data_IF_416835466533
#
_entry.id   IF_416835466533
#
_cell.length_a   1.000
_cell.length_b   1.000
_cell.length_c   1.000
_cell.angle_alpha   90.00
_cell.angle_beta   90.00
_cell.angle_gamma   90.00
#
_symmetry.space_group_name_H-M   'P 1'
#
loop_
_entity.id
_entity.type
_entity.pdbx_description
1 polymer ?
#
# COMPACT_ATOMS: atom_id res chain seq x y z
N UNK A 1 -35.56 40.61 1.42
CA UNK A 1 -34.52 39.36 2.71
C UNK A 1 -33.14 39.44 1.91
N UNK A 2 -31.83 40.00 1.72
CA UNK A 2 -30.89 39.52 1.08
C UNK A 2 -30.13 38.44 2.13
N UNK A 3 -29.81 37.54 1.26
CA UNK A 3 -28.80 36.75 2.01
C UNK A 3 -27.40 37.08 2.02
N UNK A 4 -26.50 37.76 2.69
CA UNK A 4 -25.13 38.03 2.27
C UNK A 4 -24.09 37.01 2.49
N UNK A 5 -23.76 36.44 1.69
CA UNK A 5 -22.86 35.36 1.44
C UNK A 5 -21.63 35.57 2.20
N UNK A 6 -21.34 35.06 3.02
CA UNK A 6 -19.87 35.28 4.04
C UNK A 6 -19.04 34.87 3.26
N UNK A 7 -17.67 35.57 2.71
CA UNK A 7 -17.03 34.79 1.47
C UNK A 7 -15.80 34.61 2.26
N UNK A 8 -15.93 33.09 2.56
CA UNK A 8 -14.75 32.33 3.23
C UNK A 8 -13.34 32.63 2.62
N UNK A 9 -12.34 33.34 3.57
CA UNK A 9 -11.37 33.92 2.91
C UNK A 9 -10.46 33.06 2.90
N UNK A 10 -9.43 32.29 2.09
CA UNK A 10 -9.24 31.12 1.91
C UNK A 10 -7.24 31.08 3.01
N UNK A 11 -7.30 30.12 3.41
CA UNK A 11 -6.07 30.37 4.47
C UNK A 11 -5.12 30.92 3.65
N UNK A 12 -4.17 32.24 4.18
CA UNK A 12 -3.01 32.56 4.11
C UNK A 12 -2.19 31.45 4.11
N UNK A 13 -1.57 30.98 2.75
CA UNK A 13 -0.22 30.15 3.08
C UNK A 13 1.02 30.92 3.80
N UNK A 14 1.16 30.32 5.30
CA UNK A 14 2.57 30.65 6.08
C UNK A 14 4.12 30.88 4.92
N UNK A 15 4.47 31.66 4.43
CA UNK A 15 5.73 31.96 3.48
C UNK A 15 6.64 31.17 4.37
N UNK A 16 7.12 31.73 5.50
CA UNK A 16 7.99 31.45 6.26
C UNK A 16 8.41 29.96 6.66
N UNK A 17 7.10 29.06 6.75
CA UNK A 17 6.99 28.20 7.13
C UNK A 17 7.48 27.29 6.36
N UNK A 18 6.71 27.80 4.91
CA UNK A 18 7.43 27.17 3.52
C UNK A 18 8.91 27.19 2.81
N UNK A 19 9.44 28.03 3.46
CA UNK A 19 10.78 28.14 2.91
C UNK A 19 11.31 27.26 3.73
N UNK A 20 10.91 27.23 5.35
CA UNK A 20 11.75 26.90 6.72
C UNK A 20 12.00 24.95 6.00
N UNK A 21 10.80 24.22 5.36
CA UNK A 21 10.41 22.92 5.07
C UNK A 21 11.04 23.03 3.60
N UNK A 22 11.43 23.69 2.73
CA UNK A 22 12.51 23.71 1.47
C UNK A 22 13.94 23.50 2.00
N UNK A 23 14.09 24.18 2.80
CA UNK A 23 15.74 24.34 3.20
C UNK A 23 15.91 23.28 4.41
N UNK A 24 15.05 22.65 5.44
CA UNK A 24 15.47 21.44 5.76
C UNK A 24 15.68 20.37 4.77
N UNK A 25 14.45 20.01 3.95
CA UNK A 25 14.03 19.14 2.99
C UNK A 25 15.40 19.13 1.78
N UNK A 26 15.68 20.42 1.48
CA UNK A 26 16.93 20.09 0.58
C UNK A 26 17.82 19.63 1.09
N UNK A 27 18.41 20.22 2.27
CA UNK A 27 19.44 19.46 3.48
C UNK A 27 19.47 18.09 3.64
N UNK A 28 18.63 17.64 3.80
CA UNK A 28 18.19 16.48 3.99
C UNK A 28 18.59 15.55 2.71
N UNK A 29 17.62 16.10 1.77
CA UNK A 29 18.15 15.74 0.60
C UNK A 29 19.16 15.63 -0.06
N UNK A 30 19.82 16.29 0.05
CA UNK A 30 21.57 16.60 -0.22
C UNK A 30 22.79 15.18 0.12
N UNK A 31 22.06 15.44 1.61
CA UNK A 31 23.00 14.70 2.56
C UNK A 31 22.99 13.13 2.57
N UNK A 32 21.09 12.99 2.34
CA UNK A 32 20.84 11.34 2.02
C UNK A 32 21.44 11.17 0.28
N UNK A 33 21.09 11.63 -0.70
CA UNK A 33 21.82 11.54 -1.79
C UNK A 33 23.29 11.12 -1.68
N UNK A 34 24.25 11.83 -1.05
CA UNK A 34 25.43 11.55 -1.05
C UNK A 34 25.74 10.33 -0.18
N UNK A 35 24.98 9.79 1.01
CA UNK A 35 25.54 8.57 1.69
C UNK A 35 24.98 7.66 1.05
N UNK A 36 23.92 7.44 0.04
CA UNK A 36 23.33 6.44 -0.89
C UNK A 36 24.33 6.25 -2.33
N UNK A 37 24.78 7.53 -2.31
CA UNK A 37 25.87 7.26 -3.82
C UNK A 37 27.13 6.63 -3.06
N UNK A 38 27.73 6.74 -2.07
CA UNK A 38 28.79 6.52 -1.59
C UNK A 38 28.61 4.88 -1.16
N UNK A 39 27.35 4.52 -0.66
CA UNK A 39 26.81 3.27 -0.81
C UNK A 39 26.80 2.56 -1.68
N UNK A 40 26.29 2.63 -3.27
CA UNK A 40 26.03 2.25 -3.97
C UNK A 40 27.90 1.99 -4.64
N UNK A 41 28.92 3.24 -4.37
CA UNK A 41 30.33 2.75 -4.72
C UNK A 41 30.83 1.69 -3.78
N UNK A 42 30.61 1.82 -2.39
CA UNK A 42 31.50 0.61 -2.00
C UNK A 42 30.93 -0.82 -2.13
N UNK A 43 29.25 -0.98 -2.82
CA UNK A 43 28.96 -1.90 -3.60
C UNK A 43 29.82 -2.08 -4.85
N UNK A 44 30.46 -1.42 -5.21
CA UNK A 44 30.87 -1.33 -6.67
C UNK A 44 30.87 -0.61 -7.90
N UNK A 45 29.45 0.09 -7.77
CA UNK A 45 29.00 0.75 -8.85
C UNK A 45 29.96 1.71 -9.11
N UNK A 46 31.00 1.90 -9.90
CA UNK A 46 32.22 2.80 -9.85
C UNK A 46 31.99 3.36 -11.51
N UNK A 47 31.17 2.69 -12.06
CA UNK A 47 31.41 2.76 -13.47
C UNK A 47 29.87 4.57 -14.12
N UNK A 48 30.24 4.77 -14.92
CA UNK A 48 29.36 6.03 -15.77
C UNK A 48 29.06 5.34 -17.01
N UNK A 49 27.82 5.77 -17.35
CA UNK A 49 26.98 5.68 -17.92
C UNK A 49 27.13 6.40 -19.37
N UNK A 50 27.91 5.95 -20.73
CA UNK A 50 27.95 7.61 -21.13
C UNK A 50 27.29 7.86 -22.03
N UNK A 51 27.05 9.37 -21.82
CA UNK A 51 25.65 10.15 -22.25
C UNK A 51 26.14 11.34 -23.61
N UNK A 52 25.95 11.43 -24.65
CA UNK A 52 25.77 12.25 -25.69
C UNK A 52 26.16 13.61 -25.35
N UNK A 53 25.35 14.15 -24.00
CA UNK A 53 25.56 15.32 -23.74
C UNK A 53 26.10 15.61 -22.33
N UNK A 54 26.72 14.47 -21.39
CA UNK A 54 27.39 14.83 -20.26
C UNK A 54 29.46 14.36 -20.37
N UNK A 55 30.00 15.16 -20.59
CA UNK A 55 31.59 14.82 -20.80
C UNK A 55 31.85 14.04 -19.91
N UNK A 56 31.65 13.75 -18.50
CA UNK A 56 31.82 12.79 -17.31
C UNK A 56 30.97 11.32 -17.78
N UNK A 57 30.14 11.34 -18.15
CA UNK A 57 28.45 10.63 -18.16
C UNK A 57 27.80 10.77 -17.36
N UNK A 58 27.43 9.62 -16.82
CA UNK A 58 26.40 9.46 -15.59
C UNK A 58 26.50 8.54 -14.57
N UNK A 59 27.43 8.96 -13.40
CA UNK A 59 27.40 7.73 -12.19
C UNK A 59 26.80 7.07 -12.07
N UNK A 60 27.05 5.49 -12.38
CA UNK A 60 25.81 4.38 -11.95
C UNK A 60 25.38 4.50 -10.22
N UNK A 61 26.57 5.27 -9.83
CA UNK A 61 25.94 5.19 -8.57
C UNK A 61 25.08 5.86 -8.14
N UNK A 62 24.80 6.74 -9.24
CA UNK A 62 23.24 8.37 -8.58
C UNK A 62 21.92 7.35 -9.01
N UNK A 63 22.24 5.84 -9.30
CA UNK A 63 20.99 5.34 -9.61
C UNK A 63 19.82 4.72 -8.77
N UNK A 64 21.00 4.29 -7.62
CA UNK A 64 20.80 4.07 -5.99
C UNK A 64 19.23 5.34 -5.34
N UNK A 65 20.10 6.53 -5.58
CA UNK A 65 19.19 7.87 -4.37
C UNK A 65 18.21 7.96 -5.51
N UNK A 66 18.33 8.09 -6.62
CA UNK A 66 16.94 8.73 -7.58
C UNK A 66 16.14 7.27 -7.84
N UNK A 67 16.85 6.27 -7.59
CA UNK A 67 15.59 5.00 -7.48
C UNK A 67 14.31 5.12 -6.41
N UNK A 68 15.17 5.81 -5.33
CA UNK A 68 14.63 5.31 -4.10
C UNK A 68 13.91 6.74 -3.77
N UNK A 69 13.96 7.63 -4.06
CA UNK A 69 13.66 9.02 -4.29
C UNK A 69 12.55 8.53 -5.40
N UNK A 70 12.39 8.22 -6.61
CA UNK A 70 11.25 7.82 -7.39
C UNK A 70 10.50 7.06 -6.82
N UNK A 71 10.68 5.92 -6.26
CA UNK A 71 9.77 4.62 -5.50
C UNK A 71 8.88 6.02 -4.38
N UNK A 72 9.70 6.48 -3.72
CA UNK A 72 9.12 7.36 -2.32
C UNK A 72 8.45 8.46 -2.90
N UNK A 73 8.52 9.17 -3.96
CA UNK A 73 7.63 10.46 -4.67
C UNK A 73 6.74 9.63 -5.25
N UNK A 74 6.38 8.09 -5.86
CA UNK A 74 5.53 7.82 -6.10
C UNK A 74 4.57 6.89 -5.33
N UNK A 75 4.95 6.59 -4.08
CA UNK A 75 4.14 5.49 -3.42
C UNK A 75 3.42 7.06 -2.47
N UNK A 76 3.73 7.69 -2.03
CA UNK A 76 3.24 9.05 -1.62
C UNK A 76 2.83 9.70 -2.31
N UNK A 77 2.81 9.67 -3.55
CA UNK A 77 1.53 10.10 -4.81
C UNK A 77 0.51 9.35 -4.53
N UNK A 78 0.89 8.27 -4.31
CA UNK A 78 -0.48 7.28 -4.53
C UNK A 78 -1.25 7.43 -3.38
N UNK A 79 -1.07 7.47 -2.49
CA UNK A 79 -1.06 7.40 -0.95
C UNK A 79 -1.74 9.12 -0.99
N UNK A 80 -1.34 9.75 -1.14
CA UNK A 80 -2.15 11.32 -1.02
C UNK A 80 -2.86 12.01 -2.07
N UNK A 81 -2.43 11.40 -3.02
CA UNK A 81 -3.84 12.26 -4.17
C UNK A 81 -3.90 11.22 -5.40
N UNK A 82 -3.82 10.17 -5.02
CA UNK A 82 -5.03 9.38 -5.97
C UNK A 82 -6.32 8.95 -5.85
N UNK A 83 -7.62 9.88 -6.63
CA UNK A 83 -8.61 9.95 -6.14
C UNK A 83 -9.68 9.28 -6.01
N UNK A 84 -9.09 8.01 -7.28
CA UNK A 84 -9.65 6.27 -7.55
C UNK A 84 -8.94 5.53 -6.94
N UNK A 85 -7.83 5.87 -6.32
CA UNK A 85 -7.65 4.64 -5.30
C UNK A 85 -8.72 3.93 -3.74
N UNK A 86 -8.43 2.36 -4.26
CA UNK A 86 -9.36 2.35 -2.87
C UNK A 86 -8.35 2.47 -1.86
N UNK A 87 -9.18 2.17 -0.50
CA UNK A 87 -8.53 2.17 0.69
C UNK A 87 -7.51 1.29 0.70
N UNK A 88 -7.55 -0.09 0.66
CA UNK A 88 -6.73 -0.75 0.96
C UNK A 88 -5.28 -0.44 -0.49
N UNK A 89 -5.50 -0.19 -1.01
CA UNK A 89 -4.03 0.55 -2.21
C UNK A 89 -3.42 1.79 -1.75
N UNK A 90 -4.28 2.82 -1.13
CA UNK A 90 -3.50 3.88 -0.89
C UNK A 90 -3.02 3.30 1.12
N UNK A 91 -3.03 2.25 1.32
CA UNK A 91 -2.66 1.61 2.77
C UNK A 91 -1.24 1.17 2.37
N UNK A 92 -1.19 0.41 1.40
CA UNK A 92 -0.08 -0.61 0.80
C UNK A 92 0.41 0.98 0.26
N UNK A 93 0.40 1.80 -0.23
CA UNK A 93 1.04 3.27 -1.20
C UNK A 93 2.03 3.86 0.34
N UNK A 94 1.13 3.76 1.45
CA UNK A 94 1.66 4.57 2.88
C UNK A 94 2.90 3.51 3.54
N UNK A 95 2.52 2.11 3.26
CA UNK A 95 3.54 1.27 3.64
C UNK A 95 4.32 1.63 2.94
N UNK A 96 4.47 0.93 1.84
CA UNK A 96 4.99 1.72 0.69
C UNK A 96 6.86 2.80 1.21
N UNK A 97 5.79 3.79 0.76
CA UNK A 97 6.48 5.37 1.33
C UNK A 97 7.15 5.52 2.46
N UNK A 98 6.84 5.18 4.16
CA UNK A 98 7.47 4.53 4.50
C UNK A 98 8.42 3.29 4.80
N UNK A 99 8.37 2.56 4.22
CA UNK A 99 9.46 1.43 3.56
C UNK A 99 10.67 2.48 3.10
N UNK A 100 10.30 2.91 2.10
CA UNK A 100 11.40 4.18 1.48
C UNK A 100 11.98 4.92 2.36
N UNK A 101 11.48 5.44 3.33
CA UNK A 101 12.17 6.41 4.32
C UNK A 101 13.02 5.69 5.35
N UNK A 102 12.24 4.80 5.65
CA UNK A 102 13.39 3.30 6.80
C UNK A 102 14.44 3.04 5.99
N UNK A 103 14.32 2.66 4.40
CA UNK A 103 15.20 1.62 3.79
C UNK A 103 16.62 3.07 3.24
N UNK A 104 16.06 4.35 3.01
CA UNK A 104 17.12 5.24 3.04
C UNK A 104 17.92 5.20 4.38
N UNK A 105 16.98 5.67 5.35
CA UNK A 105 17.87 5.72 7.00
C UNK A 105 18.89 4.51 7.15
N UNK A 106 18.44 3.25 7.16
CA UNK A 106 19.36 1.59 6.91
C UNK A 106 20.32 2.21 5.82
N UNK A 107 20.27 2.39 4.57
CA UNK A 107 21.60 2.61 4.12
C UNK A 107 22.66 3.45 4.16
N UNK A 108 22.25 4.82 4.47
CA UNK A 108 22.77 5.57 5.21
C UNK A 108 23.38 5.19 6.43
N UNK A 109 23.42 4.56 6.90
CA UNK A 109 23.75 3.94 8.50
C UNK A 109 24.66 3.32 8.31
N UNK A 110 24.73 2.10 7.53
CA UNK A 110 25.42 1.17 6.58
C UNK A 110 26.26 1.98 6.48
N UNK A 111 26.31 2.60 5.10
CA UNK A 111 27.44 3.42 4.46
C UNK A 111 28.42 3.60 5.34
N UNK A 112 27.74 4.69 6.50
CA UNK A 112 29.12 5.73 7.39
C UNK A 112 29.56 4.16 8.38
N UNK A 113 28.77 3.42 8.72
CA UNK A 113 29.22 2.12 9.66
C UNK A 113 30.19 1.31 9.54
N UNK A 114 30.20 0.97 7.52
CA UNK A 114 31.05 0.72 6.57
C UNK A 114 32.42 1.44 6.62
N UNK A 115 32.13 2.66 5.91
CA UNK A 115 33.06 3.65 5.97
C UNK A 115 34.46 3.95 7.07
N UNK A 116 33.80 3.68 8.08
CA UNK A 116 34.17 4.06 9.46
C UNK A 116 35.06 2.66 9.68
N UNK A 117 34.84 1.67 9.31
CA UNK A 117 35.20 0.06 9.66
C UNK A 117 36.17 -0.78 8.07
N UNK A 118 36.50 0.35 7.49
CA UNK A 118 37.09 -0.06 6.06
C UNK A 118 38.29 -1.15 5.98
N UNK A 119 39.01 -1.89 7.05
CA UNK A 119 39.91 -2.29 7.34
C UNK A 119 38.97 -4.02 7.53
N UNK A 120 38.75 -4.48 6.29
CA UNK A 120 38.64 -6.18 5.95
C UNK A 120 37.22 -6.50 5.95
N UNK A 121 35.88 -5.58 5.31
CA UNK A 121 34.95 -5.45 5.62
C UNK A 121 33.91 -6.49 4.53
N UNK A 122 33.62 -7.84 5.13
CA UNK A 122 32.38 -8.48 4.75
C UNK A 122 31.34 -8.03 4.64
N UNK A 123 31.31 -7.14 5.36
CA UNK A 123 30.22 -5.88 5.30
C UNK A 123 29.64 -5.03 4.24
N UNK A 124 31.22 -4.54 3.21
CA UNK A 124 31.13 -4.12 1.47
C UNK A 124 30.33 -5.27 1.02
N UNK A 125 30.62 -7.06 1.15
CA UNK A 125 30.17 -7.58 0.44
C UNK A 125 28.45 -7.69 0.59
N UNK A 126 28.48 -8.05 2.01
CA UNK A 126 26.97 -7.49 2.43
C UNK A 126 26.17 -6.55 1.84
N UNK A 127 26.72 -5.47 1.44
CA UNK A 127 26.14 -4.40 1.18
C UNK A 127 26.03 -4.71 -0.31
N UNK A 128 26.73 -4.85 -0.78
CA UNK A 128 26.62 -5.50 -2.53
C UNK A 128 25.34 -6.14 -2.44
N UNK A 129 25.71 -7.51 -2.01
CA UNK A 129 24.36 -8.55 -2.02
C UNK A 129 23.23 -7.56 -2.11
N UNK A 130 22.79 -6.77 -0.29
CA UNK A 130 21.64 -6.23 0.02
C UNK A 130 21.45 -5.36 -1.31
N UNK A 131 22.03 -4.51 -1.86
CA UNK A 131 21.89 -3.59 -3.17
C UNK A 131 21.28 -4.23 -4.22
N UNK A 132 21.87 -5.55 -4.77
CA UNK A 132 21.40 -6.74 -5.64
C UNK A 132 20.08 -6.84 -5.60
N UNK A 133 19.21 -6.97 -4.30
CA UNK A 133 17.91 -7.48 -4.36
C UNK A 133 17.34 -6.08 -4.18
N UNK A 134 17.69 -5.00 -3.89
CA UNK A 134 16.73 -4.03 -3.60
C UNK A 134 16.06 -3.04 -4.56
N UNK A 135 17.11 -3.13 -5.16
CA UNK A 135 16.50 -2.05 -7.20
C UNK A 135 15.28 -3.02 -7.83
N UNK A 136 15.44 -4.75 -7.88
CA UNK A 136 14.62 -5.06 -8.76
C UNK A 136 12.93 -5.08 -7.29
N UNK A 137 13.36 -5.42 -6.13
CA UNK A 137 12.56 -5.44 -5.17
C UNK A 137 11.51 -3.99 -5.50
N UNK A 138 12.41 -2.59 -4.98
CA UNK A 138 11.66 -1.34 -5.29
C UNK A 138 10.73 -1.59 -7.31
N UNK A 139 11.58 -1.69 -8.04
CA UNK A 139 10.76 -1.75 -9.21
C UNK A 139 9.32 -2.89 -9.18
N UNK A 140 9.49 -4.10 -8.54
CA UNK A 140 8.45 -4.94 -8.32
C UNK A 140 7.09 -4.58 -7.71
N UNK A 141 7.98 -3.58 -6.58
CA UNK A 141 6.89 -3.11 -5.42
C UNK A 141 5.54 -1.62 -6.45
N UNK A 142 6.74 -0.85 -7.28
CA UNK A 142 6.31 0.44 -8.24
C UNK A 142 5.12 -0.79 -8.71
N UNK A 143 5.52 -1.62 -10.04
CA UNK A 143 4.84 -2.00 -10.97
C UNK A 143 3.41 -3.07 -10.11
N UNK A 144 3.41 -3.97 -8.86
CA UNK A 144 2.42 -4.20 -8.15
C UNK A 144 1.50 -2.91 -7.82
N UNK A 145 2.08 -1.71 -7.58
CA UNK A 145 1.44 -0.78 -7.16
C UNK A 145 0.50 0.08 -8.08
N UNK A 146 1.23 -0.14 -9.36
CA UNK A 146 0.46 0.71 -10.73
C UNK A 146 -0.78 -0.02 -10.92
N UNK A 147 -0.14 -1.52 -10.79
CA UNK A 147 -1.07 -2.63 -11.12
C UNK A 147 -2.81 -2.33 -9.82
N UNK A 148 -2.62 -2.30 -8.91
CA UNK A 148 -3.45 -2.24 -7.97
C UNK A 148 -4.41 -0.33 -8.46
N UNK A 149 -3.65 0.53 -8.54
CA UNK A 149 -4.11 1.79 -9.14
C UNK A 149 -5.38 1.18 -10.28
N UNK A 150 -4.34 0.77 -11.25
CA UNK A 150 -5.27 0.66 -12.68
C UNK A 150 -6.21 -0.20 -12.60
N UNK A 151 -6.19 -1.15 -11.35
CA UNK A 151 -7.48 -2.59 -11.40
C UNK A 151 -8.67 -1.05 -10.16
N UNK A 152 -8.30 -0.38 -9.56
CA UNK A 152 -9.10 0.65 -9.14
C UNK A 152 -9.79 1.57 -9.62
N UNK A 153 -8.91 1.83 -10.65
CA UNK A 153 -9.73 2.43 -11.55
C UNK A 153 -11.01 2.31 -12.78
N UNK A 154 -10.47 0.60 -12.72
CA UNK A 154 -10.83 0.43 -13.85
C UNK A 154 -12.81 -0.28 -13.14
N UNK A 155 -12.64 -0.56 -11.94
CA UNK A 155 -13.73 -0.59 -10.50
C UNK A 155 -14.32 0.66 -10.61
N UNK A 156 -13.67 1.87 -10.58
CA UNK A 156 -14.46 3.11 -10.79
C UNK A 156 -15.12 3.72 -11.76
N UNK A 157 -14.62 3.12 -13.01
CA UNK A 157 -14.83 3.56 -14.42
C UNK A 157 -15.93 2.32 -14.87
N UNK A 158 -16.11 1.77 -14.03
CA UNK A 158 -17.51 0.34 -14.86
C UNK A 158 -18.61 1.01 -14.17
N UNK A 159 -19.30 1.48 -15.04
CA UNK A 159 -20.89 1.98 -15.28
C UNK A 159 -21.49 1.29 -14.36
N UNK A 160 -22.31 1.91 -13.44
CA UNK A 160 -23.15 1.61 -12.59
C UNK A 160 -24.18 0.59 -13.11
N UNK A 161 -23.94 0.08 -13.98
CA UNK A 161 -25.45 -0.79 -14.24
C UNK A 161 -25.84 -1.08 -13.11
N UNK A 162 -27.16 -0.22 -12.37
CA UNK A 162 -28.46 -0.12 -11.99
C UNK A 162 -28.54 -1.24 -12.45
N UNK A 163 -28.52 -2.15 -11.57
CA UNK A 163 -29.43 -3.73 -11.52
C UNK A 163 -30.83 -3.37 -12.15
N UNK A 164 -31.14 -3.22 -13.43
CA UNK A 164 -32.33 -2.91 -14.30
C UNK A 164 -32.83 -3.68 -13.72
N UNK A 165 -34.35 -3.33 -13.04
CA UNK A 165 -35.43 -3.94 -12.54
C UNK A 165 -35.73 -4.89 -13.56
N UNK A 166 -35.66 -6.70 -13.86
CA UNK A 166 -35.61 -7.16 -14.52
C UNK A 166 -37.14 -7.84 -14.63
N UNK A 167 -37.76 -6.52 -15.42
CA UNK A 167 -39.11 -6.85 -15.68
C UNK A 167 -38.99 -7.48 -17.06
N UNK A 168 -39.00 -8.58 -16.81
CA UNK A 168 -39.04 -9.41 -18.22
C UNK A 168 -37.94 -10.37 -18.28
N UNK A 169 -38.16 -11.12 -17.52
CA UNK A 169 -37.80 -12.58 -17.29
C UNK A 169 -38.83 -13.52 -17.72
N UNK A 170 -38.79 -13.47 -19.28
CA UNK A 170 -39.33 -14.87 -19.87
C UNK A 170 -39.43 -16.26 -19.25
N UNK A 171 -40.44 -16.56 -18.36
CA UNK A 171 -40.86 -17.99 -17.87
C UNK A 171 -40.04 -19.39 -18.41
N UNK A 172 -39.10 -19.38 -17.83
CA UNK A 172 -38.31 -20.64 -18.03
C UNK A 172 -38.36 -21.13 -16.65
N UNK A 173 -39.30 -22.51 -16.86
CA UNK A 173 -39.36 -23.31 -15.56
C UNK A 173 -38.23 -24.27 -15.47
N UNK A 174 -37.78 -23.62 -14.11
CA UNK A 174 -36.59 -24.38 -13.43
C UNK A 174 -36.47 -23.92 -11.97
N UNK A 175 -36.17 -24.72 -11.12
CA UNK A 175 -36.72 -25.07 -9.79
C UNK A 175 -36.29 -24.46 -8.25
N UNK A 176 -37.65 -24.29 -7.65
CA UNK A 176 -37.88 -23.27 -6.81
C UNK A 176 -37.05 -24.08 -5.89
N UNK A 177 -35.74 -23.66 -5.28
CA UNK A 177 -35.03 -23.89 -4.33
C UNK A 177 -33.91 -22.91 -3.92
N UNK A 178 -33.61 -21.80 -4.35
CA UNK A 178 -32.86 -20.72 -4.09
C UNK A 178 -33.21 -19.91 -2.70
N UNK A 179 -32.42 -20.85 -1.55
CA UNK A 179 -32.66 -20.40 -0.22
C UNK A 179 -32.27 -18.86 -0.29
N UNK A 180 -32.40 -18.00 0.26
CA UNK A 180 -32.57 -16.45 0.51
C UNK A 180 -31.21 -16.60 1.28
N UNK A 181 -30.21 -15.36 1.52
CA UNK A 181 -29.29 -15.37 2.07
C UNK A 181 -29.44 -14.77 3.82
N UNK A 182 -30.31 -14.30 4.00
CA UNK A 182 -31.20 -14.19 5.31
C UNK A 182 -31.62 -15.25 5.98
N UNK A 183 -32.08 -16.64 5.31
CA UNK A 183 -32.23 -17.64 5.98
C UNK A 183 -31.34 -18.46 6.11
N UNK A 184 -29.92 -18.83 5.30
CA UNK A 184 -29.22 -19.15 5.67
C UNK A 184 -28.52 -18.91 6.76
N UNK A 185 -28.28 -17.22 6.80
CA UNK A 185 -27.76 -16.32 8.13
C UNK A 185 -28.36 -16.78 9.39
N UNK A 186 -29.79 -16.94 9.23
CA UNK A 186 -30.66 -17.03 10.51
C UNK A 186 -30.32 -18.96 10.59
N UNK A 187 -30.05 -19.52 9.77
CA UNK A 187 -29.40 -21.21 10.66
C UNK A 187 -28.42 -21.47 10.87
N UNK A 188 -27.74 -20.78 10.36
CA UNK A 188 -25.96 -20.56 10.90
C UNK A 188 -26.04 -20.11 12.34
N UNK A 189 -26.86 -19.09 12.63
CA UNK A 189 -26.74 -18.51 13.54
C UNK A 189 -27.50 -19.27 14.92
N UNK A 190 -28.34 -19.83 14.37
CA UNK A 190 -29.12 -20.82 15.48
C UNK A 190 -27.97 -22.50 15.28
N UNK A 191 -27.53 -23.10 14.30
CA UNK A 191 -26.71 -24.07 14.68
C UNK A 191 -25.38 -23.65 15.86
N UNK A 192 -25.13 -22.33 15.18
CA UNK A 192 -23.89 -21.94 16.40
C UNK A 192 -24.08 -22.10 17.87
N UNK A 193 -25.31 -21.44 18.07
CA UNK A 193 -25.98 -21.62 19.48
C UNK A 193 -26.45 -22.73 20.22
N UNK A 194 -26.68 -23.70 19.33
CA UNK A 194 -27.09 -25.03 19.90
C UNK A 194 -25.86 -26.24 20.15
N UNK A 195 -24.79 -25.83 18.90
CA UNK A 195 -23.75 -26.74 19.95
C UNK A 195 -23.13 -26.12 20.96
N UNK A 196 -23.02 -24.28 21.05
CA UNK A 196 -22.49 -24.05 22.68
C UNK A 196 -23.00 -24.18 23.37
N UNK A 197 -24.88 -24.98 23.32
CA UNK A 197 -25.78 -25.47 24.48
C UNK A 197 -24.82 -26.74 24.92
N UNK A 198 -24.22 -27.34 23.74
CA UNK A 198 -23.73 -28.47 23.90
C UNK A 198 -22.24 -28.58 24.01
N UNK A 199 -21.39 -27.82 24.90
CA UNK A 199 -20.26 -26.86 24.97
C UNK A 199 -18.87 -26.89 24.37
N UNK A 200 -19.87 -27.34 23.10
CA UNK A 200 -18.51 -26.93 21.75
C UNK A 200 -18.78 -25.27 21.46
N UNK A 201 -17.21 -25.08 20.94
CA UNK A 201 -17.22 -23.86 20.02
C UNK A 201 -16.84 -24.00 18.99
N UNK A 202 -17.81 -23.67 18.49
CA UNK A 202 -17.44 -23.96 16.36
C UNK A 202 -16.74 -22.57 16.13
N UNK A 203 -15.82 -22.61 15.49
CA UNK A 203 -15.12 -21.54 14.51
C UNK A 203 -15.80 -21.48 13.16
N UNK A 204 -15.78 -19.89 12.84
CA UNK A 204 -16.67 -19.46 11.72
C UNK A 204 -16.01 -20.57 10.33
N UNK A 205 -14.85 -21.23 9.90
CA UNK A 205 -14.60 -21.75 9.05
C UNK A 205 -14.93 -23.43 9.41
N UNK A 206 -15.81 -23.53 10.64
CA UNK A 206 -16.34 -25.13 10.61
C UNK A 206 -17.58 -24.39 10.41
N UNK A 207 -18.22 -23.53 10.53
CA UNK A 207 -19.24 -23.10 9.63
C UNK A 207 -19.54 -22.90 8.26
N UNK A 208 -18.57 -22.42 7.65
CA UNK A 208 -18.28 -22.01 6.57
C UNK A 208 -18.68 -23.72 5.82
N UNK A 209 -18.10 -24.86 6.19
CA UNK A 209 -17.75 -26.08 5.71
C UNK A 209 -19.19 -26.33 5.78
N UNK A 210 -19.91 -26.08 7.20
CA UNK A 210 -21.38 -27.20 6.99
C UNK A 210 -22.44 -26.53 6.00
N UNK A 211 -22.36 -25.10 5.64
CA UNK A 211 -23.23 -24.70 4.72
C UNK A 211 -22.87 -24.15 3.48
N UNK A 212 -21.80 -24.82 3.40
CA UNK A 212 -20.93 -25.07 2.02
C UNK A 212 -20.52 -23.19 1.52
N UNK A 213 -20.50 -22.72 2.34
CA UNK A 213 -20.49 -21.00 2.27
C UNK A 213 -18.62 -20.72 2.51
N UNK A 214 -17.95 -19.71 2.12
CA UNK A 214 -16.44 -19.55 1.89
C UNK A 214 -16.15 -18.77 3.14
N UNK A 215 -17.19 -17.43 3.10
CA UNK A 215 -16.67 -16.52 4.39
C UNK A 215 -17.49 -16.26 4.99
N UNK A 216 -18.97 -16.70 4.81
CA UNK A 216 -20.51 -15.96 5.61
C UNK A 216 -20.07 -16.48 6.93
N UNK A 217 -19.51 -17.66 7.09
CA UNK A 217 -19.35 -18.16 8.79
C UNK A 217 -18.71 -17.34 9.12
N UNK A 218 -17.54 -16.74 9.00
CA UNK A 218 -16.69 -15.71 9.86
C UNK A 218 -17.21 -14.61 10.20
N UNK A 219 -18.37 -14.17 9.58
CA UNK A 219 -18.98 -12.71 9.81
C UNK A 219 -19.79 -12.49 10.38
N UNK A 220 -20.83 -14.50 10.34
CA UNK A 220 -22.17 -14.68 11.63
C UNK A 220 -21.44 -14.71 13.08
N UNK A 221 -20.11 -15.60 13.11
CA UNK A 221 -19.94 -15.31 14.53
C UNK A 221 -18.88 -14.03 15.27
N UNK A 222 -18.44 -13.32 14.32
CA UNK A 222 -18.05 -11.73 14.74
C UNK A 222 -19.06 -11.10 15.19
N UNK A 223 -20.44 -11.35 14.06
CA UNK A 223 -21.56 -10.32 14.09
C UNK A 223 -21.69 -10.52 15.91
N UNK A 224 -22.20 -11.97 16.21
CA UNK A 224 -22.77 -12.91 17.59
C UNK A 224 -22.42 -12.65 18.77
N UNK A 225 -20.48 -12.50 18.76
CA UNK A 225 -19.64 -12.30 20.00
C UNK A 225 -19.68 -10.57 19.95
N UNK A 226 -20.58 -9.57 18.89
CA UNK A 226 -20.50 -8.43 19.86
C UNK A 226 -21.59 -8.25 19.73
N UNK A 227 -22.76 -8.64 20.13
CA UNK A 227 -23.93 -8.73 20.10
C UNK A 227 -24.14 -9.17 22.00
N UNK A 228 -22.93 -10.21 22.04
CA UNK A 228 -22.95 -11.22 22.89
C UNK A 228 -22.07 -9.82 24.46
N UNK A 229 -20.79 -9.12 24.15
CA UNK A 229 -20.20 -8.07 24.74
C UNK A 229 -20.93 -6.56 24.89
N UNK A 230 -21.80 -6.71 24.05
CA UNK A 230 -22.45 -5.25 24.92
C UNK A 230 -24.06 -5.49 25.78
N UNK A 231 -23.91 -6.87 25.64
CA UNK A 231 -25.17 -7.31 26.70
C UNK A 231 -24.35 -7.33 28.40
#
# INVERSE_FOLDING_TARGET
MATTAKSEAAPRQDGATTAGLLAVGGAVAVLSFDGLTGFAELAGFRQSLPLPFLTEGLPLAWLLPVALDAYAVVATRVWLRSPHASAATRDTARRQAYGAVGLSVVFNGVYHAVDAHRDGSWLAVGAAVALSVVLPVLLASVAHLAARVAVDRTAADAPDLMPEPNEAAESVDEPADAESPSEVKERMAAHWLAEREQGRVLSGAELDRHFGTREYGRRVVRALKREEGNR
#
